data_IF_009328003103
#
_entry.id   IF_009328003103
#
_cell.length_a   1.000
_cell.length_b   1.000
_cell.length_c   1.000
_cell.angle_alpha   90.00
_cell.angle_beta   90.00
_cell.angle_gamma   90.00
#
_symmetry.space_group_name_H-M   'P 1'
#
loop_
_entity.id
_entity.type
_entity.pdbx_description
1 polymer ?
#
# COMPACT_ATOMS: atom_id res chain seq x y z
N UNK A 1 2.09 -20.29 11.35
CA UNK A 1 2.91 -20.79 10.47
C UNK A 1 3.71 -19.51 10.71
N UNK A 2 5.17 -19.91 10.77
CA UNK A 2 6.44 -18.55 10.76
C UNK A 2 6.59 -18.12 9.32
N UNK A 3 6.72 -16.75 9.56
CA UNK A 3 7.25 -15.62 8.58
C UNK A 3 7.82 -16.14 7.79
N UNK A 4 7.97 -16.21 6.87
CA UNK A 4 8.77 -16.09 5.42
C UNK A 4 8.95 -14.86 4.63
N UNK A 5 10.31 -14.03 5.17
CA UNK A 5 10.44 -12.78 4.26
C UNK A 5 10.52 -13.12 2.83
N UNK A 6 10.38 -12.09 1.84
CA UNK A 6 10.56 -12.07 0.26
C UNK A 6 11.07 -11.04 0.00
N UNK A 7 11.58 -11.19 -1.15
CA UNK A 7 12.63 -9.78 -1.57
C UNK A 7 12.03 -8.54 -1.45
N UNK A 8 12.22 -7.39 -0.78
CA UNK A 8 11.88 -5.90 -0.97
C UNK A 8 11.23 -5.68 -1.93
N UNK A 9 12.24 -5.93 -3.01
CA UNK A 9 11.80 -4.64 -4.09
C UNK A 9 11.68 -5.83 -5.28
N UNK A 10 10.35 -5.34 -5.98
CA UNK A 10 10.32 -6.20 -7.01
C UNK A 10 10.84 -5.44 -8.19
N UNK A 11 12.65 -5.80 -8.65
CA UNK A 11 13.18 -5.10 -9.51
C UNK A 11 13.16 -6.44 -10.78
N UNK A 12 12.92 -7.29 -10.79
CA UNK A 12 12.33 -7.71 -12.48
C UNK A 12 11.36 -7.27 -13.24
N UNK A 13 11.55 -7.23 -14.41
CA UNK A 13 10.83 -6.14 -15.50
C UNK A 13 9.86 -7.36 -15.94
N UNK A 14 9.33 -8.55 -15.96
CA UNK A 14 8.11 -9.73 -16.15
C UNK A 14 7.24 -9.46 -15.06
N UNK A 15 7.76 -9.21 -13.77
CA UNK A 15 7.39 -8.99 -12.62
C UNK A 15 6.64 -8.26 -12.23
N UNK A 16 7.12 -7.02 -12.44
CA UNK A 16 6.33 -5.55 -12.88
C UNK A 16 5.74 -5.12 -13.86
N UNK A 17 5.56 -6.25 -14.92
CA UNK A 17 5.24 -5.90 -15.88
C UNK A 17 3.66 -6.58 -15.84
N UNK A 18 3.72 -8.07 -15.07
CA UNK A 18 2.87 -8.91 -14.81
C UNK A 18 2.22 -8.14 -13.48
N UNK A 19 2.47 -7.58 -12.67
CA UNK A 19 1.79 -6.84 -11.87
C UNK A 19 1.08 -5.66 -12.56
N UNK A 20 1.45 -4.54 -12.92
CA UNK A 20 1.40 -3.31 -13.49
C UNK A 20 -0.11 -3.88 -14.39
N UNK A 21 -0.24 -4.79 -14.79
CA UNK A 21 -1.16 -5.25 -15.56
C UNK A 21 -2.21 -6.57 -15.39
N UNK A 22 -1.93 -6.65 -13.98
CA UNK A 22 -3.28 -7.62 -13.62
C UNK A 22 -4.25 -6.94 -12.43
N UNK A 23 -5.55 -7.84 -12.58
CA UNK A 23 -6.56 -6.92 -12.03
C UNK A 23 -6.81 -6.83 -11.06
N UNK A 24 -6.50 -6.00 -10.09
CA UNK A 24 -6.24 -5.72 -8.78
C UNK A 24 -7.69 -4.55 -8.60
N UNK A 25 -8.73 -4.34 -9.64
CA UNK A 25 -9.72 -3.80 -9.15
C UNK A 25 -10.68 -3.85 -7.92
N UNK A 26 -11.10 -5.14 -7.45
CA UNK A 26 -11.73 -5.59 -6.38
C UNK A 26 -10.90 -5.01 -5.01
N UNK A 27 -9.71 -5.55 -4.80
CA UNK A 27 -8.79 -5.19 -3.70
C UNK A 27 -8.09 -3.41 -3.50
N UNK A 28 -8.26 -3.02 -4.56
CA UNK A 28 -7.40 -1.53 -4.68
C UNK A 28 -8.87 -0.22 -4.54
N UNK A 29 -10.41 -0.81 -5.26
CA UNK A 29 -11.26 -0.19 -5.06
C UNK A 29 -11.46 -0.17 -3.45
N UNK A 30 -12.26 -1.73 -2.82
CA UNK A 30 -11.90 -1.66 -1.70
C UNK A 30 -11.17 -0.99 -0.42
N UNK A 31 -9.83 -0.39 -1.22
CA UNK A 31 -8.75 -0.02 0.04
C UNK A 31 -9.47 1.37 0.08
N UNK A 32 -10.01 2.18 -1.07
CA UNK A 32 -10.46 3.39 -1.14
C UNK A 32 -11.85 3.32 -0.43
N UNK A 33 -13.15 2.61 -0.48
CA UNK A 33 -14.10 2.51 0.08
C UNK A 33 -13.73 2.60 1.67
N UNK A 34 -13.11 1.45 1.68
CA UNK A 34 -12.76 1.53 3.42
C UNK A 34 -11.78 3.18 3.95
N UNK A 35 -11.27 3.20 3.11
CA UNK A 35 -10.59 5.29 3.58
C UNK A 35 -11.61 6.10 3.48
N UNK A 36 -12.86 5.87 2.43
CA UNK A 36 -14.02 6.75 2.71
C UNK A 36 -14.69 6.91 3.81
N UNK A 37 -15.42 5.78 4.12
CA UNK A 37 -15.94 5.06 5.22
C UNK A 37 -15.29 5.55 6.92
N UNK A 38 -13.72 5.48 7.04
CA UNK A 38 -13.32 5.76 7.76
C UNK A 38 -13.14 6.88 7.95
N UNK A 39 -13.00 7.93 6.95
CA UNK A 39 -12.29 9.63 6.81
C UNK A 39 -13.59 10.07 6.19
N UNK A 40 -15.06 10.82 6.42
CA UNK A 40 -15.49 11.09 5.57
C UNK A 40 -15.69 12.39 5.06
N UNK A 41 -15.09 12.90 6.15
CA UNK A 41 -14.98 14.71 5.81
C UNK A 41 -13.61 14.97 5.50
N UNK A 42 -12.65 14.79 4.72
CA UNK A 42 -11.92 15.60 3.94
C UNK A 42 -11.97 16.70 3.24
N UNK A 43 -11.08 17.78 3.31
CA UNK A 43 -11.45 19.16 2.79
C UNK A 43 -11.27 19.15 1.05
N UNK A 44 -11.66 19.73 0.78
CA UNK A 44 -11.54 19.82 -0.84
C UNK A 44 -10.78 19.78 -1.41
N UNK A 45 -9.43 20.52 -0.68
CA UNK A 45 -7.92 20.07 -1.68
C UNK A 45 -6.92 19.87 -0.78
N UNK A 46 -6.08 19.18 -1.08
CA UNK A 46 -5.30 18.81 -0.30
C UNK A 46 -3.40 17.99 -0.89
N UNK A 47 -3.05 17.33 -0.06
CA UNK A 47 -2.13 16.86 -0.71
C UNK A 47 -1.85 15.32 0.18
N UNK A 48 -1.55 14.23 -0.60
CA UNK A 48 -1.17 12.68 0.24
C UNK A 48 -0.29 12.18 -0.54
N UNK A 49 0.55 11.02 0.31
CA UNK A 49 1.49 10.78 -0.13
C UNK A 49 1.16 8.92 -0.40
N UNK A 50 1.41 8.54 -1.15
CA UNK A 50 1.04 6.85 -1.56
C UNK A 50 2.66 6.42 -1.21
N UNK A 51 2.87 5.48 -0.38
CA UNK A 51 4.41 4.92 0.03
C UNK A 51 4.26 3.21 -0.29
N UNK A 52 5.31 3.02 -1.10
CA UNK A 52 5.33 2.37 -1.50
C UNK A 52 3.90 1.91 -3.01
N UNK A 53 4.08 2.79 -4.05
CA UNK A 53 2.92 3.17 -4.37
C UNK A 53 2.68 2.12 -5.86
N UNK A 54 3.81 1.36 -5.80
CA UNK A 54 4.08 0.77 -7.26
C UNK A 54 3.82 1.47 -8.35
N UNK A 55 3.30 0.88 -9.24
CA UNK A 55 2.64 1.92 -10.24
C UNK A 55 2.14 3.01 -10.64
N UNK A 56 1.46 3.04 -9.33
CA UNK A 56 0.77 4.10 -8.70
C UNK A 56 -0.66 3.65 -9.00
N UNK A 57 -1.61 3.00 -8.95
CA UNK A 57 -2.51 2.82 -9.29
C UNK A 57 -3.45 2.95 -8.23
N UNK A 58 -3.44 3.18 -6.58
CA UNK A 58 -3.88 3.58 -5.32
C UNK A 58 -3.56 5.27 -5.70
N UNK A 59 -2.89 5.81 -5.80
CA UNK A 59 -2.72 7.37 -6.12
C UNK A 59 -3.55 7.98 -7.27
N UNK A 60 -3.68 6.92 -8.32
CA UNK A 60 -4.25 7.35 -9.40
C UNK A 60 -6.04 7.55 -8.95
N UNK A 61 -6.40 6.24 -8.47
CA UNK A 61 -7.85 6.35 -7.83
C UNK A 61 -8.32 7.07 -6.94
N UNK A 62 -7.31 7.63 -6.52
CA UNK A 62 -7.64 8.42 -4.79
C UNK A 62 -7.48 9.87 -5.39
N UNK A 63 -6.68 10.56 -5.98
CA UNK A 63 -6.46 11.32 -7.02
C UNK A 63 -8.00 11.43 -8.04
N UNK A 64 -8.84 10.22 -8.45
CA UNK A 64 -10.01 10.21 -8.90
C UNK A 64 -10.87 10.62 -8.32
N UNK A 65 -11.00 9.82 -6.98
CA UNK A 65 -11.88 10.11 -6.12
C UNK A 65 -12.02 11.65 -5.75
N UNK A 66 -11.08 12.22 -5.30
CA UNK A 66 -10.75 13.17 -4.89
C UNK A 66 -10.23 14.56 -5.77
N UNK A 67 -11.23 14.92 -6.33
CA UNK A 67 -10.61 15.72 -7.46
C UNK A 67 -10.27 16.96 -7.21
N UNK A 68 -9.95 17.47 -6.03
CA UNK A 68 -9.06 18.93 -5.68
C UNK A 68 -7.87 18.33 -5.07
N UNK A 69 -7.57 16.47 -5.21
CA UNK A 69 -6.11 16.30 -4.00
C UNK A 69 -4.92 16.51 -5.18
N UNK A 70 -3.96 16.16 -4.85
CA UNK A 70 -2.47 16.28 -5.01
C UNK A 70 -2.31 14.74 -4.70
N UNK A 71 -1.25 13.73 -5.19
CA UNK A 71 -0.86 12.55 -4.97
C UNK A 71 0.50 12.66 -5.24
N UNK A 72 1.41 12.69 -4.12
CA UNK A 72 3.10 11.53 -4.39
C UNK A 72 3.42 10.22 -4.39
N UNK A 73 3.28 9.66 -5.11
CA UNK A 73 2.92 7.89 -4.76
C UNK A 73 4.88 7.78 -4.96
N UNK A 74 5.46 7.00 -4.01
CA UNK A 74 6.71 6.64 -3.51
C UNK A 74 7.24 5.34 -3.88
N UNK A 75 7.96 4.65 -4.57
CA UNK A 75 8.51 3.20 -4.68
C UNK A 75 9.82 3.68 -4.81
N UNK A 76 10.31 2.60 -4.63
CA UNK A 76 12.07 2.19 -4.63
C UNK A 76 12.29 1.74 -6.04
N UNK A 77 11.14 0.85 -6.40
CA UNK A 77 11.33 0.22 -7.48
C UNK A 77 11.29 0.92 -8.83
N UNK A 78 12.20 1.50 -9.66
CA UNK A 78 12.51 2.03 -10.54
C UNK A 78 11.63 0.77 -11.55
N UNK A 79 11.61 -0.17 -11.90
CA UNK A 79 10.73 -1.22 -12.59
C UNK A 79 9.66 -1.33 -12.11
N UNK A 80 8.43 -0.95 -11.48
CA UNK A 80 7.22 -0.74 -11.17
C UNK A 80 7.16 0.80 -11.54
N UNK A 81 7.96 1.87 -11.34
CA UNK A 81 7.70 3.44 -11.36
C UNK A 81 7.78 3.10 -13.34
N UNK A 82 8.13 2.22 -14.30
CA UNK A 82 8.22 2.81 -15.50
C UNK A 82 6.76 2.35 -15.91
N UNK A 83 5.81 1.57 -15.35
CA UNK A 83 4.44 1.21 -15.99
C UNK A 83 3.71 2.43 -15.58
N UNK A 84 4.36 3.60 -14.70
CA UNK A 84 3.38 4.66 -14.30
C UNK A 84 2.46 5.06 -15.37
N UNK A 85 3.26 5.42 -16.30
CA UNK A 85 2.36 6.39 -17.63
C UNK A 85 1.16 5.50 -18.37
N UNK A 86 1.44 3.72 -18.29
CA UNK A 86 0.50 2.78 -18.57
C UNK A 86 -0.84 2.86 -17.73
N UNK A 87 -0.39 3.16 -16.09
CA UNK A 87 -1.55 3.10 -15.66
C UNK A 87 -2.18 4.49 -15.31
N UNK A 88 -1.51 5.56 -15.34
CA UNK A 88 -1.98 6.47 -15.52
C UNK A 88 -2.97 6.51 -16.37
N UNK A 89 -2.78 5.80 -17.73
CA UNK A 89 -3.02 6.75 -19.29
C UNK A 89 -4.90 5.64 -18.97
N UNK A 90 -5.23 4.63 -17.90
CA UNK A 90 -6.41 4.47 -17.28
C UNK A 90 -7.22 5.34 -16.74
N UNK A 91 -6.58 6.74 -16.21
CA UNK A 91 -7.29 7.49 -15.36
C UNK A 91 -7.07 8.89 -16.41
N UNK A 92 -8.26 9.37 -17.24
CA UNK A 92 -8.33 10.72 -17.79
C UNK A 92 -8.53 11.96 -16.84
N UNK A 93 -7.53 12.69 -16.82
CA UNK A 93 -7.64 14.30 -15.75
C UNK A 93 -7.13 13.94 -14.70
N UNK A 94 -6.20 12.36 -14.01
CA UNK A 94 -5.04 12.70 -13.30
C UNK A 94 -3.57 12.88 -13.05
N UNK A 95 -3.10 12.84 -14.48
CA UNK A 95 -1.77 12.91 -14.24
C UNK A 95 -0.78 14.05 -14.21
N UNK A 96 -1.88 15.25 -14.19
CA UNK A 96 -1.31 16.61 -13.75
C UNK A 96 -1.17 16.74 -12.25
N UNK A 97 -1.88 15.65 -11.40
CA UNK A 97 -2.32 15.77 -9.97
C UNK A 97 -1.35 14.45 -9.16
N UNK A 98 -1.05 13.77 -10.02
CA UNK A 98 -0.34 12.19 -9.37
C UNK A 98 1.78 12.58 -9.84
N UNK A 99 2.14 12.12 -8.73
CA UNK A 99 3.42 12.42 -9.34
C UNK A 99 3.77 10.80 -8.64
N UNK A 100 4.91 10.50 -9.79
CA UNK A 100 5.65 9.10 -8.88
C UNK A 100 7.01 9.49 -8.85
N UNK A 101 7.55 9.05 -7.86
CA UNK A 101 8.70 9.37 -7.05
C UNK A 101 9.65 8.28 -6.83
N UNK A 102 10.77 8.14 -7.29
CA UNK A 102 12.18 7.09 -6.98
C UNK A 102 12.54 7.35 -5.84
N UNK A 103 12.18 6.50 -4.82
CA UNK A 103 12.96 6.60 -3.54
C UNK A 103 12.40 5.56 -2.16
N UNK A 104 13.54 5.64 -1.77
CA UNK A 104 13.83 4.58 -0.66
C UNK A 104 13.25 5.16 0.49
N UNK A 105 12.59 4.33 1.17
CA UNK A 105 11.87 4.69 2.86
C UNK A 105 12.71 4.64 3.86
N UNK A 106 12.85 4.74 4.94
CA UNK A 106 12.10 6.06 5.18
C UNK A 106 12.59 7.42 4.71
N UNK A 107 13.67 7.80 3.75
CA UNK A 107 14.34 8.80 4.12
C UNK A 107 13.67 9.43 1.95
N UNK A 108 12.97 8.86 1.77
CA UNK A 108 12.58 9.07 0.40
C UNK A 108 12.41 10.91 0.03
N UNK A 109 12.87 11.60 -1.34
CA UNK A 109 12.98 12.18 -1.55
C UNK A 109 12.06 13.38 -2.21
N UNK A 110 10.06 13.04 -1.20
CA UNK A 110 9.40 13.74 -1.40
C UNK A 110 9.52 15.42 -1.06
N UNK A 111 8.68 15.78 -2.18
CA UNK A 111 8.46 17.45 -2.34
C UNK A 111 7.97 18.20 -1.01
N UNK A 112 7.16 17.77 -0.08
CA UNK A 112 6.83 18.24 1.13
C UNK A 112 7.18 17.45 2.26
N UNK A 113 7.45 17.99 3.49
CA UNK A 113 7.79 17.95 4.80
C UNK A 113 6.55 17.15 5.46
N UNK A 114 5.55 17.21 5.17
CA UNK A 114 4.60 17.13 5.63
C UNK A 114 3.14 16.72 4.60
N UNK A 115 2.22 16.09 4.51
CA UNK A 115 0.76 15.61 4.25
C UNK A 115 0.12 15.30 4.52
N UNK A 116 -1.49 15.94 4.02
CA UNK A 116 -2.54 15.72 4.44
C UNK A 116 -3.19 14.53 4.87
N UNK A 117 -2.58 13.77 3.84
CA UNK A 117 -3.29 12.14 3.78
C UNK A 117 -1.78 11.47 3.99
N UNK A 118 -1.96 10.01 4.61
CA UNK A 118 -0.68 9.06 4.46
C UNK A 118 -1.65 7.61 3.79
N UNK A 119 -1.10 7.31 2.51
CA UNK A 119 -1.81 6.18 2.21
C UNK A 119 -0.26 5.14 1.65
N UNK A 120 -0.68 3.36 2.34
CA UNK A 120 0.36 2.81 1.89
C UNK A 120 -0.83 1.69 0.89
N UNK A 121 -0.33 0.46 0.36
CA UNK A 121 -1.13 -0.73 0.18
C UNK A 121 -0.08 -1.59 -0.47
N UNK A 122 -0.45 -2.92 -0.12
CA UNK A 122 0.52 -4.12 -0.09
C UNK A 122 1.86 -4.01 -0.52
N UNK A 123 2.36 -2.78 0.89
CA UNK A 123 4.12 -2.52 0.96
C UNK A 123 4.65 -3.08 2.36
N UNK A 124 3.90 -3.31 3.37
CA UNK A 124 4.44 -3.49 4.92
C UNK A 124 5.03 -5.38 4.87
N UNK A 125 4.27 -5.88 4.13
CA UNK A 125 4.79 -7.60 3.76
C UNK A 125 6.31 -7.96 3.14
N UNK A 126 6.75 -6.61 2.57
CA UNK A 126 8.00 -6.77 1.98
C UNK A 126 9.21 -5.99 2.53
N UNK A 127 8.79 -5.51 3.81
CA UNK A 127 10.07 -4.94 4.46
C UNK A 127 10.20 -5.98 5.50
N UNK A 128 11.37 -6.72 5.51
CA UNK A 128 12.66 -6.68 6.55
C UNK A 128 12.19 -6.10 7.83
N UNK A 129 12.31 -4.67 8.08
CA UNK A 129 12.08 -4.05 9.06
C UNK A 129 11.16 -3.22 8.68
N UNK A 130 9.96 -3.55 9.19
CA UNK A 130 8.78 -2.94 9.44
C UNK A 130 8.65 -1.70 9.78
N UNK A 131 9.88 -1.52 10.87
CA UNK A 131 9.82 0.38 11.63
C UNK A 131 10.51 1.08 10.24
N UNK A 132 11.01 1.01 8.86
CA UNK A 132 11.23 1.30 8.03
C UNK A 132 9.95 2.21 7.51
N UNK A 133 8.38 1.33 7.56
CA UNK A 133 7.64 1.95 7.16
C UNK A 133 6.57 3.19 8.02
N UNK A 134 6.81 2.76 9.46
CA UNK A 134 6.45 3.36 10.83
C UNK A 134 7.32 4.75 10.66
N UNK A 135 8.59 4.97 10.30
CA UNK A 135 9.35 5.91 10.74
C UNK A 135 8.74 7.06 9.58
N UNK A 136 9.04 6.18 8.71
CA UNK A 136 8.30 7.10 7.53
C UNK A 136 6.65 7.52 7.31
N UNK A 137 5.88 7.06 7.82
CA UNK A 137 4.68 7.67 8.59
C UNK A 137 4.52 8.70 9.46
N UNK A 138 5.34 8.39 10.24
CA UNK A 138 5.99 9.20 11.83
C UNK A 138 6.32 11.13 11.01
N UNK A 139 6.93 10.80 10.06
CA UNK A 139 7.75 11.64 9.47
C UNK A 139 6.80 12.65 8.35
N UNK A 140 6.18 12.14 7.77
CA UNK A 140 5.30 12.49 6.69
C UNK A 140 3.91 13.09 6.87
N UNK A 141 3.17 12.52 8.17
CA UNK A 141 1.94 12.69 8.45
C UNK A 141 1.87 14.40 8.76
N UNK A 142 0.53 14.77 8.41
CA UNK A 142 0.54 16.36 9.29
C UNK A 142 -0.15 15.98 10.48
N UNK A 143 -0.62 17.31 10.93
CA UNK A 143 -1.54 17.10 12.08
C UNK A 143 -2.28 17.36 11.84
N UNK A 144 -3.53 16.25 12.38
CA UNK A 144 -4.96 15.95 11.79
C UNK A 144 -4.86 15.34 10.91
N UNK A 145 -3.64 14.90 9.95
CA UNK A 145 -4.14 13.84 8.75
C UNK A 145 -4.72 12.51 9.48
N UNK A 146 -5.73 12.24 8.50
CA UNK A 146 -5.94 10.24 8.16
C UNK A 146 -4.43 9.78 7.69
N UNK A 147 -4.11 8.58 8.32
CA UNK A 147 -3.36 7.19 7.89
C UNK A 147 -4.15 6.32 7.38
N UNK A 148 -3.99 5.83 6.37
CA UNK A 148 -4.51 4.11 5.80
C UNK A 148 -3.66 3.50 5.28
N UNK A 149 -3.51 2.30 5.91
CA UNK A 149 -2.11 1.27 5.26
C UNK A 149 -3.59 0.30 5.33
N UNK A 150 -3.33 -0.89 4.15
CA UNK A 150 -3.94 -1.22 3.93
C UNK A 150 -2.77 -3.00 3.33
N UNK A 151 -2.72 -4.32 3.82
CA UNK A 151 -1.88 -5.24 3.42
C UNK A 151 -2.26 -6.05 4.41
N UNK A 152 -2.04 -7.66 3.33
CA UNK A 152 -2.00 -9.01 3.45
C UNK A 152 -1.94 -9.18 5.27
N UNK A 153 -2.93 -10.16 5.53
CA UNK A 153 -2.34 -11.14 6.98
C UNK A 153 -1.72 -12.40 6.51
N UNK A 154 -0.71 -12.76 7.03
CA UNK A 154 -0.07 -13.76 7.49
C UNK A 154 -1.32 -15.01 7.79
N UNK A 155 -1.36 -16.31 7.34
CA UNK A 155 -2.63 -17.02 7.25
C UNK A 155 -1.60 -18.47 8.71
N UNK A 156 -2.57 -18.96 9.17
CA UNK A 156 -2.14 -20.09 10.49
C UNK A 156 -1.69 -21.08 9.67
N UNK A 157 -1.65 -21.31 8.49
CA UNK A 157 -1.17 -22.70 7.77
C UNK A 157 -0.85 -22.27 6.77
N UNK A 158 0.42 -23.21 6.11
CA UNK A 158 0.19 -23.27 4.67
C UNK A 158 -1.03 -23.88 3.55
N UNK A 159 -1.55 -24.85 4.78
CA UNK A 159 -2.84 -25.48 3.34
C UNK A 159 -3.55 -23.95 3.27
N UNK A 160 -3.93 -22.93 4.43
CA UNK A 160 -4.80 -21.71 4.11
C UNK A 160 -4.40 -20.61 3.02
N UNK A 161 -2.93 -20.75 2.58
CA UNK A 161 -2.20 -20.22 2.01
C UNK A 161 -2.71 -20.74 0.06
N UNK A 162 -2.58 -22.29 0.10
CA UNK A 162 -2.87 -22.61 -1.21
C UNK A 162 -4.75 -22.34 -0.98
N UNK A 163 -5.49 -22.42 0.10
CA UNK A 163 -6.42 -22.40 -0.30
C UNK A 163 -6.84 -20.85 -0.58
N UNK A 164 -6.13 -19.65 -0.16
CA UNK A 164 -6.64 -18.29 -0.68
C UNK A 164 -5.79 -17.88 -1.91
N UNK A 165 -4.90 -18.44 -2.18
CA UNK A 165 -4.44 -18.66 -3.80
C UNK A 165 -5.30 -19.16 -4.93
N UNK A 166 -5.52 -20.54 -4.28
CA UNK A 166 -6.66 -21.21 -5.13
C UNK A 166 -8.16 -20.03 -5.30
N UNK A 167 -8.65 -19.50 -4.20
CA UNK A 167 -10.13 -18.50 -4.62
C UNK A 167 -9.58 -17.72 -5.22
N UNK A 168 -9.12 -16.72 -5.12
CA UNK A 168 -7.92 -15.72 -5.55
C UNK A 168 -7.03 -15.11 -6.51
N UNK A 169 -6.73 -15.83 -6.87
CA UNK A 169 -5.53 -15.93 -7.91
C UNK A 169 -5.71 -17.28 -9.17
N UNK A 170 -7.19 -17.92 -9.12
CA UNK A 170 -6.68 -19.39 -9.93
C UNK A 170 -6.98 -19.00 -11.12
N UNK A 171 -7.10 -17.73 -11.81
CA UNK A 171 -6.80 -17.22 -12.53
C UNK A 171 -6.18 -16.71 -13.76
N UNK A 172 -5.25 -16.32 -12.24
CA UNK A 172 -3.64 -15.18 -12.72
C UNK A 172 -2.82 -16.25 -13.23
N UNK A 173 -1.54 -15.88 -13.90
CA UNK A 173 -0.49 -16.10 -14.70
C UNK A 173 0.53 -17.41 -13.55
N UNK A 174 1.02 -18.02 -13.31
CA UNK A 174 1.78 -18.89 -12.28
C UNK A 174 2.66 -17.69 -11.54
N UNK A 175 3.27 -16.69 -12.40
CA UNK A 175 4.25 -15.73 -11.50
C UNK A 175 3.72 -14.81 -10.71
N UNK A 176 2.19 -14.09 -10.83
CA UNK A 176 1.39 -13.33 -9.91
C UNK A 176 0.84 -14.74 -8.58
N UNK A 177 0.28 -15.83 -8.94
CA UNK A 177 -0.12 -16.78 -8.29
C UNK A 177 0.86 -17.14 -7.34
N UNK A 178 2.11 -17.51 -7.57
CA UNK A 178 3.68 -17.40 -6.96
C UNK A 178 3.75 -16.63 -6.01
N UNK A 179 3.78 -15.34 -6.02
CA UNK A 179 3.98 -14.17 -5.84
C UNK A 179 2.70 -13.50 -4.30
N UNK A 180 2.03 -13.97 -4.87
CA UNK A 180 0.76 -13.77 -4.09
C UNK A 180 0.71 -15.08 -2.42
N UNK A 181 1.35 -16.24 -3.47
CA UNK A 181 1.61 -17.17 -1.90
C UNK A 181 2.52 -16.92 -1.33
N UNK A 182 3.72 -16.29 -1.78
CA UNK A 182 4.80 -15.46 -1.21
C UNK A 182 4.40 -14.51 -0.22
N UNK A 183 3.85 -14.00 -1.03
CA UNK A 183 3.21 -12.44 0.06
C UNK A 183 2.53 -12.54 1.02
N UNK A 184 1.58 -13.81 1.21
CA UNK A 184 0.93 -14.22 2.09
C UNK A 184 1.67 -14.77 3.06
N UNK A 185 2.93 -15.71 3.03
CA UNK A 185 3.69 -15.68 3.80
C UNK A 185 4.50 -14.56 4.18
N UNK A 186 4.91 -13.81 3.73
CA UNK A 186 5.58 -12.99 3.93
C UNK A 186 5.02 -11.82 4.87
N UNK A 187 3.30 -11.49 4.95
CA UNK A 187 3.05 -10.86 5.74
C UNK A 187 3.14 -11.44 6.78
N UNK A 188 2.37 -9.74 8.03
CA UNK A 188 2.48 -9.61 9.50
C UNK A 188 1.07 -10.31 9.73
N UNK A 189 1.36 -10.44 10.69
CA UNK A 189 0.08 -10.74 11.39
C UNK A 189 -0.86 -9.42 12.72
N UNK A 190 -1.94 -9.47 12.72
CA UNK A 190 -2.53 -8.66 13.19
C UNK A 190 -1.47 -7.52 14.67
N UNK A 191 -1.21 -9.22 15.65
CA UNK A 191 -0.80 -8.81 16.99
C UNK A 191 0.72 -8.58 16.50
N UNK A 192 0.91 -8.57 15.72
CA UNK A 192 2.59 -8.10 15.15
C UNK A 192 2.63 -6.78 14.71
N UNK A 193 1.49 -6.43 14.16
CA UNK A 193 1.61 -5.43 13.59
C UNK A 193 1.32 -4.45 14.83
N UNK A 194 0.14 -4.71 16.13
CA UNK A 194 0.17 -3.57 16.84
C UNK A 194 1.65 -4.04 17.70
N UNK A 195 2.22 -4.51 17.80
CA UNK A 195 3.42 -4.57 18.13
C UNK A 195 4.49 -3.70 17.96
N UNK A 196 4.65 -3.63 16.43
CA UNK A 196 5.35 -2.84 15.97
C UNK A 196 4.49 -1.37 15.79
N UNK A 197 3.78 -0.87 16.18
CA UNK A 197 2.72 0.15 16.40
C UNK A 197 3.34 0.93 18.15
N UNK A 198 3.34 0.09 18.71
CA UNK A 198 4.17 0.31 20.00
C UNK A 198 5.41 0.85 20.11
N UNK A 199 6.08 -0.22 19.52
CA UNK A 199 7.32 0.35 18.96
C UNK A 199 7.92 1.29 18.57
N UNK A 200 7.13 1.43 17.64
CA UNK A 200 6.73 3.35 16.35
C UNK A 200 6.62 4.29 18.04
N UNK A 201 5.94 4.67 18.67
CA UNK A 201 4.90 5.15 19.16
C UNK A 201 4.16 6.12 18.73
N UNK A 202 3.42 4.79 18.03
CA UNK A 202 1.89 5.45 17.04
C UNK A 202 0.87 5.14 18.02
N UNK A 203 0.57 5.05 19.06
CA UNK A 203 -0.54 4.71 20.06
C UNK A 203 -2.17 5.17 19.47
N UNK A 204 -2.01 6.51 18.63
CA UNK A 204 -3.00 6.59 17.55
C UNK A 204 -3.57 5.69 16.08
N UNK A 205 -2.46 4.71 15.87
CA UNK A 205 -2.95 4.33 14.81
C UNK A 205 -3.69 3.07 15.71
N UNK A 206 -4.58 2.47 15.10
CA UNK A 206 -5.56 0.95 15.23
C UNK A 206 -5.02 -0.57 14.20
N UNK A 207 -4.87 -1.40 14.15
CA UNK A 207 -4.93 -2.20 13.85
C UNK A 207 -6.05 -3.45 13.36
N UNK A 208 -6.75 -3.52 12.25
CA UNK A 208 -7.73 -4.41 12.40
C UNK A 208 -8.50 -5.29 11.08
N UNK A 209 -8.71 -6.45 10.92
CA UNK A 209 -9.32 -7.21 10.06
C UNK A 209 -9.98 -6.69 8.86
N UNK A 210 -9.54 -6.70 7.88
CA UNK A 210 -11.02 -5.84 6.69
C UNK A 210 -11.57 -6.91 6.08
N UNK A 211 -11.12 -7.95 5.73
CA UNK A 211 -11.26 -8.96 4.74
C UNK A 211 -10.82 -10.60 5.30
N UNK A 212 -10.75 -11.50 4.85
CA UNK A 212 -10.11 -13.13 5.42
C UNK A 212 -8.64 -13.06 5.28
N UNK A 213 -8.35 -12.08 4.31
CA UNK A 213 -6.52 -12.13 4.33
C UNK A 213 -6.11 -10.37 4.02
N UNK A 214 -7.02 -9.46 4.56
CA UNK A 214 -6.43 -7.98 4.58
C UNK A 214 -6.59 -7.57 6.06
N UNK A 215 -5.85 -6.87 6.83
CA UNK A 215 -5.64 -5.80 7.87
C UNK A 215 -5.68 -4.62 7.01
N UNK A 216 -6.24 -3.89 8.01
CA UNK A 216 -6.07 -2.43 7.81
C UNK A 216 -5.14 -1.63 9.29
N UNK A 217 -4.60 -0.92 8.72
CA UNK A 217 -3.95 0.05 9.83
C UNK A 217 -4.51 1.52 9.75
N UNK A 218 -5.18 2.39 10.98
CA UNK A 218 -5.43 3.54 10.09
C UNK A 218 -6.08 4.46 11.51
N UNK A 219 -5.69 5.47 11.68
CA UNK A 219 -5.77 6.80 12.64
C UNK A 219 -6.00 8.04 12.29
N UNK A 220 -6.03 8.92 12.60
CA UNK A 220 -6.01 10.22 12.62
C UNK A 220 -4.46 11.17 13.84
N UNK A 221 -3.31 11.62 12.77
CA UNK A 221 -2.32 12.35 13.72
C UNK A 221 -3.11 13.21 14.58
N UNK A 222 -2.58 13.35 15.67
CA UNK A 222 -2.55 14.20 17.19
C UNK A 222 -2.21 15.60 16.21
#
# INVERSE_FOLDING_TARGET
>A
MERIPEPELMTEDDQARAYALADFEEAHRRMLEVFHDSFPSLPDTGHAVDLGCGPGDIACRFAERYHGWRVDGVDASAAMLRYGPVVMGSYPGVATRVTLIEGLLPHCPVPRERYDVVLSNSLLHHLADPQVLWIAVRRLVGPGAPVLIMDLVRPTADDDVDGLVEEYASGEPEVLRRDFANSLRAAYRVDEVASQLAEARLPWLAVAMVTDRHMIVSGVAP
#
